data_IF_433466238452
#
_entry.id   IF_433466238452
#
_cell.length_a   1.000
_cell.length_b   1.000
_cell.length_c   1.000
_cell.angle_alpha   90.00
_cell.angle_beta   90.00
_cell.angle_gamma   90.00
#
_symmetry.space_group_name_H-M   'P 1'
#
loop_
_entity.id
_entity.type
_entity.pdbx_description
1 polymer ?
#
# COMPACT_ATOMS: atom_id res chain seq x y z
N UNK A 1 26.30 3.97 -10.76
CA UNK A 1 26.44 2.72 -11.42
C UNK A 1 26.56 1.57 -10.40
N UNK A 2 27.61 1.54 -9.90
CA UNK A 2 27.57 0.07 -9.45
C UNK A 2 27.34 0.24 -7.98
N UNK A 3 26.78 1.22 -7.21
CA UNK A 3 26.37 1.39 -6.52
C UNK A 3 24.70 0.99 -6.69
N UNK A 4 24.31 1.16 -7.64
CA UNK A 4 22.77 0.27 -7.51
C UNK A 4 22.90 -1.14 -7.93
N UNK A 5 23.77 -1.69 -8.70
CA UNK A 5 24.22 -2.87 -8.87
C UNK A 5 24.51 -3.51 -7.43
N UNK A 6 24.95 -2.92 -6.72
CA UNK A 6 25.41 -3.78 -5.20
C UNK A 6 24.09 -3.40 -4.77
N UNK A 7 22.87 -3.03 -4.30
CA UNK A 7 21.50 -2.46 -4.06
C UNK A 7 20.92 -4.22 -4.69
N UNK A 8 20.81 -3.84 -5.57
CA UNK A 8 19.71 -4.95 -6.55
C UNK A 8 20.46 -6.13 -6.43
N UNK A 9 22.04 -6.90 -6.13
CA UNK A 9 22.12 -8.16 -5.60
C UNK A 9 21.74 -8.13 -3.82
N UNK A 10 22.07 -7.37 -3.34
CA UNK A 10 21.10 -7.27 -1.76
C UNK A 10 19.86 -7.04 -1.41
N UNK A 11 19.12 -7.02 -2.75
CA UNK A 11 17.75 -6.74 -2.33
C UNK A 11 16.74 -8.15 -2.11
N UNK A 12 17.15 -9.13 -2.55
CA UNK A 12 16.39 -10.31 -2.59
C UNK A 12 16.30 -10.67 -1.02
N UNK A 13 17.63 -10.50 -0.58
CA UNK A 13 18.28 -11.01 1.29
C UNK A 13 17.31 -9.89 1.49
N UNK A 14 16.99 -8.77 1.37
CA UNK A 14 15.95 -7.51 2.38
C UNK A 14 14.74 -8.00 2.24
N UNK A 15 14.05 -8.29 1.21
CA UNK A 15 13.09 -8.61 1.33
C UNK A 15 13.03 -10.33 2.36
N UNK A 16 13.67 -11.06 1.79
CA UNK A 16 13.42 -12.21 2.96
C UNK A 16 13.92 -11.46 4.13
N UNK A 17 14.41 -11.06 4.65
CA UNK A 17 15.09 -10.45 5.88
C UNK A 17 13.54 -9.45 6.43
N UNK A 18 12.59 -8.89 6.21
CA UNK A 18 11.49 -8.03 6.21
C UNK A 18 10.37 -8.68 5.92
N UNK A 19 9.81 -9.80 5.52
CA UNK A 19 8.73 -10.68 5.19
C UNK A 19 8.14 -10.87 6.21
N UNK A 20 8.77 -11.73 7.95
CA UNK A 20 8.27 -12.17 8.79
C UNK A 20 7.45 -10.35 9.73
N UNK A 21 8.58 -9.62 9.77
CA UNK A 21 7.41 -8.16 10.47
C UNK A 21 6.76 -7.71 9.73
N UNK A 22 6.82 -7.84 8.02
CA UNK A 22 5.82 -7.69 7.30
C UNK A 22 4.61 -8.58 7.36
N UNK A 23 4.42 -9.47 7.30
CA UNK A 23 3.36 -10.42 7.73
C UNK A 23 2.55 -10.12 8.70
N UNK A 24 3.35 -10.12 9.97
CA UNK A 24 2.82 -9.49 11.42
C UNK A 24 2.09 -8.44 11.65
N UNK A 25 2.59 -7.50 10.97
CA UNK A 25 2.24 -6.35 10.43
C UNK A 25 0.76 -5.96 9.51
N UNK A 26 0.87 -6.76 8.92
CA UNK A 26 -0.62 -6.85 7.69
C UNK A 26 -1.70 -7.88 8.51
N UNK A 27 -1.42 -9.16 9.71
CA UNK A 27 -2.44 -9.67 10.52
C UNK A 27 -2.82 -8.98 11.48
N UNK A 28 -1.74 -7.96 11.86
CA UNK A 28 -2.45 -6.38 13.03
C UNK A 28 -3.64 -5.94 12.23
N UNK A 29 -3.21 -5.16 11.28
CA UNK A 29 -3.59 -4.35 10.15
C UNK A 29 -5.34 -4.73 9.68
N UNK A 30 -5.04 -5.98 9.11
CA UNK A 30 -6.56 -6.36 8.67
C UNK A 30 -7.61 -6.51 9.37
N UNK A 31 -7.59 -7.41 10.57
CA UNK A 31 -8.84 -7.31 11.67
C UNK A 31 -9.27 -5.84 11.37
N UNK A 32 -8.84 -4.68 11.77
CA UNK A 32 -9.31 -3.44 12.23
C UNK A 32 -9.52 -2.96 10.94
N UNK A 33 -9.43 -3.49 9.48
CA UNK A 33 -10.44 -2.29 8.52
C UNK A 33 -10.83 -3.68 7.62
N UNK A 34 -11.50 -4.41 8.54
CA UNK A 34 -12.03 -5.69 7.66
C UNK A 34 -13.71 -5.13 7.06
N UNK A 35 -13.82 -4.07 8.22
CA UNK A 35 -15.12 -3.78 7.79
C UNK A 35 -15.41 -2.60 6.96
N UNK A 36 -14.17 -1.92 6.32
CA UNK A 36 -14.17 -0.86 5.18
C UNK A 36 -14.72 -1.56 4.20
N UNK A 37 -15.57 -0.69 3.54
CA UNK A 37 -16.04 -0.80 2.00
C UNK A 37 -15.24 -0.81 0.87
N UNK A 38 -14.63 0.27 0.74
CA UNK A 38 -13.26 0.87 -0.02
C UNK A 38 -12.23 1.25 0.75
N UNK A 39 -11.20 1.59 0.04
CA UNK A 39 -9.70 1.84 0.50
C UNK A 39 -9.15 2.76 -0.60
N UNK A 40 -8.45 4.14 -0.66
CA UNK A 40 -7.80 4.61 -1.37
C UNK A 40 -6.43 3.99 -1.13
N UNK A 41 -5.61 4.35 -2.64
CA UNK A 41 -4.26 3.68 -2.29
C UNK A 41 -3.25 4.90 -2.81
N UNK A 42 -2.58 5.74 -2.32
CA UNK A 42 -2.14 7.06 -2.67
C UNK A 42 -0.49 6.85 -2.22
N UNK A 43 -0.05 7.22 -4.19
CA UNK A 43 1.12 7.11 -4.26
C UNK A 43 1.57 8.51 -5.48
N UNK A 44 2.84 9.10 -5.12
CA UNK A 44 3.88 9.98 -6.14
C UNK A 44 4.92 9.59 -7.04
N UNK A 45 4.94 10.27 -7.61
CA UNK A 45 6.12 10.16 -8.90
C UNK A 45 6.22 8.42 -9.27
N UNK A 46 7.15 7.62 -8.85
CA UNK A 46 7.41 6.11 -8.85
C UNK A 46 6.70 5.39 -7.83
N UNK A 47 6.26 5.58 -6.71
CA UNK A 47 5.13 5.21 -5.81
C UNK A 47 3.74 5.04 -6.75
N UNK A 48 2.96 6.00 -7.10
CA UNK A 48 2.14 5.83 -8.29
C UNK A 48 1.53 4.63 -8.53
N UNK A 49 2.15 3.85 -9.57
CA UNK A 49 2.01 2.61 -10.26
C UNK A 49 2.12 1.85 -9.37
N UNK A 50 2.92 1.78 -7.83
CA UNK A 50 2.54 0.99 -6.83
C UNK A 50 1.19 0.94 -5.83
N UNK A 51 0.90 2.15 -6.26
CA UNK A 51 -1.06 2.43 -5.38
C UNK A 51 -1.80 1.97 -6.42
N UNK A 52 -1.52 1.74 -7.32
CA UNK A 52 -2.28 1.02 -8.43
C UNK A 52 -2.35 -0.42 -8.25
N UNK A 53 -1.05 -0.98 -8.17
CA UNK A 53 -1.00 -2.60 -7.94
C UNK A 53 -1.49 -3.08 -6.52
N UNK A 54 -0.69 -1.94 -5.75
CA UNK A 54 -1.68 -2.34 -4.20
C UNK A 54 -3.20 -2.23 -4.00
N UNK A 55 -3.78 -1.26 -4.69
CA UNK A 55 -5.51 -1.38 -4.80
C UNK A 55 -5.90 -2.25 -5.77
N UNK A 56 -5.01 -2.86 -6.98
CA UNK A 56 -5.15 -4.13 -7.92
C UNK A 56 -5.45 -5.62 -6.28
N UNK A 57 -4.18 -5.60 -6.18
CA UNK A 57 -3.67 -6.71 -5.20
C UNK A 57 -5.44 -7.22 -3.96
N UNK A 58 -5.95 -5.94 -3.06
CA UNK A 58 -6.81 -5.66 -2.44
C UNK A 58 -8.28 -6.23 -2.69
N UNK A 59 -8.51 -5.78 -4.24
CA UNK A 59 -10.03 -5.61 -4.57
C UNK A 59 -9.91 -7.13 -5.21
N UNK A 60 -8.43 -7.59 -5.89
CA UNK A 60 -9.06 -9.72 -6.54
C UNK A 60 -8.85 -10.09 -5.66
N UNK A 61 -8.64 -10.19 -4.58
CA UNK A 61 -9.34 -10.92 -3.78
C UNK A 61 -9.75 -11.35 -2.25
N UNK A 62 -9.85 -10.22 -1.45
CA UNK A 62 -10.56 -9.80 -0.64
C UNK A 62 -12.18 -9.09 -1.16
N UNK A 63 -12.25 -8.79 -2.25
CA UNK A 63 -12.72 -8.10 -2.93
C UNK A 63 -14.00 -6.70 -2.27
N UNK A 64 -13.12 -6.41 -1.39
CA UNK A 64 -12.70 -4.62 -0.98
C UNK A 64 -12.85 -4.06 -2.24
N UNK A 65 -13.32 -2.80 -2.40
CA UNK A 65 -13.45 -1.92 -3.67
C UNK A 65 -11.91 -0.94 -2.85
N UNK A 66 -11.33 -0.93 -3.86
CA UNK A 66 -9.73 -0.01 -4.13
C UNK A 66 -9.14 0.62 -4.87
N UNK A 67 -9.06 1.73 -4.82
CA UNK A 67 -8.85 2.93 -6.10
C UNK A 67 -7.05 3.35 -5.60
N UNK A 68 -6.33 3.15 -6.88
CA UNK A 68 -4.72 4.29 -6.75
C UNK A 68 -4.87 5.00 -7.16
N UNK A 69 -4.51 6.26 -6.43
CA UNK A 69 -4.50 7.46 -6.93
C UNK A 69 -2.99 8.29 -6.85
N UNK A 70 -2.82 8.67 -7.80
CA UNK A 70 -1.44 10.15 -7.47
C UNK A 70 -2.08 10.82 -6.26
N UNK A 71 -1.68 11.19 -5.64
CA UNK A 71 -1.95 11.72 -4.40
C UNK A 71 -2.16 13.42 -5.00
N UNK A 72 -1.44 13.45 -6.08
CA UNK A 72 -1.60 14.95 -6.24
C UNK A 72 -2.65 15.51 -6.71
N UNK A 73 -3.38 14.53 -7.27
CA UNK A 73 -4.92 14.62 -7.89
C UNK A 73 -5.97 14.34 -7.31
N UNK A 74 -5.56 13.99 -5.75
CA UNK A 74 -6.49 13.34 -4.82
C UNK A 74 -7.80 14.62 -4.57
N UNK A 75 -7.34 16.06 -4.81
CA UNK A 75 -8.31 17.15 -4.57
C UNK A 75 -9.19 17.56 -5.73
N UNK A 76 -8.78 16.94 -6.65
CA UNK A 76 -9.32 16.86 -8.00
C UNK A 76 -10.87 15.97 -7.90
N UNK A 77 -11.37 15.90 -7.04
CA UNK A 77 -12.58 14.73 -7.00
C UNK A 77 -12.70 13.50 -5.78
N UNK A 78 -11.52 12.81 -5.95
CA UNK A 78 -11.48 11.81 -5.10
C UNK A 78 -11.42 11.77 -3.64
N UNK A 79 -11.07 13.23 -2.95
CA UNK A 79 -11.14 13.67 -1.24
C UNK A 79 -12.76 14.07 -1.25
N UNK A 80 -13.51 13.83 -1.92
CA UNK A 80 -14.72 14.02 -1.52
C UNK A 80 -15.44 12.51 -1.05
N UNK A 81 -14.78 11.80 -1.04
CA UNK A 81 -15.13 10.49 -0.46
C UNK A 81 -14.44 9.96 1.01
N UNK A 82 -13.55 10.64 1.15
CA UNK A 82 -12.82 10.64 2.18
C UNK A 82 -14.24 10.89 3.53
N UNK A 83 -14.17 9.96 4.40
CA UNK A 83 -14.24 9.87 5.38
C UNK A 83 -14.05 8.72 7.00
N UNK A 84 -14.45 8.52 7.95
CA UNK A 84 -13.79 8.14 9.28
C UNK A 84 -13.81 6.46 8.49
N UNK A 85 -15.01 6.21 7.67
CA UNK A 85 -14.88 4.71 7.36
C UNK A 85 -14.23 4.13 5.85
N UNK A 86 -13.59 5.64 5.45
CA UNK A 86 -12.78 4.92 4.10
C UNK A 86 -10.82 5.17 4.28
N UNK A 87 -10.70 4.11 4.75
CA UNK A 87 -9.29 4.21 4.81
C UNK A 87 -7.85 4.35 3.96
N UNK A 88 -7.20 5.06 4.15
CA UNK A 88 -6.01 5.21 3.13
C UNK A 88 -4.51 4.50 2.98
N UNK A 89 -4.36 3.82 2.09
CA UNK A 89 -2.80 3.38 2.15
C UNK A 89 -2.37 4.24 1.43
N UNK A 90 -1.28 4.88 2.16
CA UNK A 90 -0.51 5.92 1.56
C UNK A 90 0.99 5.46 1.58
N UNK A 91 2.02 5.74 0.34
CA UNK A 91 3.08 5.56 0.60
C UNK A 91 4.07 6.60 0.46
N UNK A 92 4.66 6.66 1.53
CA UNK A 92 5.30 7.77 1.74
C UNK A 92 7.32 7.43 2.03
N UNK A 93 7.69 7.16 0.66
CA UNK A 93 8.95 6.87 1.04
C UNK A 93 10.05 8.03 0.85
N UNK A 94 11.26 8.13 2.13
CA UNK A 94 11.99 9.24 2.23
C UNK A 94 12.70 9.49 0.82
N UNK A 95 12.18 10.47 0.23
CA UNK A 95 12.33 10.77 -1.32
C UNK A 95 12.40 12.47 -1.50
N UNK A 96 12.45 12.77 -2.07
CA UNK A 96 12.48 14.56 -2.86
C UNK A 96 10.63 14.49 -2.66
N UNK A 97 9.98 13.66 -2.70
CA UNK A 97 8.55 13.82 -2.89
C UNK A 97 7.67 13.55 -1.43
N UNK A 98 8.54 13.01 -0.44
CA UNK A 98 8.45 12.85 1.00
C UNK A 98 7.23 13.95 1.36
N UNK A 99 7.76 14.98 1.73
CA UNK A 99 6.81 16.51 1.76
C UNK A 99 5.56 16.44 1.42
N UNK A 100 5.99 16.30 -0.04
CA UNK A 100 4.48 16.43 -0.77
C UNK A 100 3.29 15.47 -0.32
N UNK A 101 4.30 13.79 -0.19
CA UNK A 101 2.88 13.02 0.50
C UNK A 101 2.27 12.99 1.50
N UNK A 102 3.78 14.07 3.08
CA UNK A 102 3.16 13.91 3.88
C UNK A 102 1.72 14.87 4.02
N UNK A 103 2.32 16.22 3.28
CA UNK A 103 0.84 17.12 3.31
C UNK A 103 -0.27 17.09 2.88
N UNK A 104 -0.24 15.40 1.73
CA UNK A 104 -1.17 14.75 1.13
C UNK A 104 -2.05 14.27 2.35
N UNK A 105 -1.29 13.43 3.24
CA UNK A 105 -2.15 12.44 4.34
C UNK A 105 -2.55 13.23 5.19
N UNK A 106 -2.19 14.81 5.60
CA UNK A 106 -2.48 15.67 6.24
C UNK A 106 -3.88 16.18 5.63
N UNK A 107 -3.99 16.09 4.32
CA UNK A 107 -5.52 16.62 3.77
C UNK A 107 -6.65 15.57 3.64
N UNK A 108 -6.31 14.17 4.20
CA UNK A 108 -6.98 12.93 4.63
C UNK A 108 -7.14 13.05 5.85
N UNK A 109 -6.01 13.22 6.92
CA UNK A 109 -6.54 13.20 8.09
C UNK A 109 -7.47 14.26 8.49
N UNK A 110 -7.55 15.51 7.99
CA UNK A 110 -8.35 17.27 8.12
C UNK A 110 -10.02 16.36 8.03
N UNK A 111 -9.79 15.13 7.07
CA UNK A 111 -11.30 14.67 6.86
C UNK A 111 -11.58 13.62 7.55
N UNK A 112 -10.67 13.30 8.91
CA UNK A 112 -11.00 12.26 9.49
C UNK A 112 -10.98 11.24 8.97
N UNK A 113 -10.53 10.90 7.72
CA UNK A 113 -9.92 9.78 7.14
C UNK A 113 -8.84 8.69 7.73
N UNK A 114 -9.05 7.62 8.38
CA UNK A 114 -7.81 6.95 8.99
C UNK A 114 -6.64 6.23 7.69
N UNK A 115 -5.52 6.36 8.21
CA UNK A 115 -4.41 6.46 7.21
C UNK A 115 -3.31 5.37 8.17
N UNK A 116 -2.87 4.11 7.12
CA UNK A 116 -1.98 3.68 7.15
C UNK A 116 -1.17 3.81 5.88
N UNK A 117 0.63 4.49 6.67
CA UNK A 117 1.72 4.80 6.28
C UNK A 117 2.20 3.81 5.74
N UNK A 118 2.49 3.19 4.51
CA UNK A 118 3.59 2.22 4.17
C UNK A 118 4.82 3.58 4.46
N UNK A 119 6.31 3.33 5.10
CA UNK A 119 7.01 4.17 4.89
C UNK A 119 8.68 4.16 5.49
N UNK A 120 9.48 4.43 4.83
CA UNK A 120 10.70 3.81 5.35
C UNK A 120 11.18 4.55 7.02
N UNK A 121 12.51 3.84 7.63
CA UNK A 121 12.80 4.25 9.09
C UNK A 121 13.09 5.78 8.78
N UNK A 122 12.28 6.43 9.97
CA UNK A 122 12.14 7.93 10.31
C UNK A 122 11.70 8.76 9.88
N UNK A 123 10.74 8.33 9.39
CA UNK A 123 9.46 9.12 8.05
C UNK A 123 8.86 9.76 9.57
N UNK A 124 8.87 11.29 9.24
CA UNK A 124 7.93 12.04 10.60
C UNK A 124 7.16 12.35 9.90
N UNK A 125 6.25 10.97 10.41
CA UNK A 125 4.33 11.29 9.87
C UNK A 125 3.76 10.65 11.65
N UNK A 126 2.58 11.91 11.77
CA UNK A 126 1.70 11.06 12.88
C UNK A 126 0.38 10.84 12.23
N UNK A 127 0.76 9.88 12.32
CA UNK A 127 -0.91 8.81 11.30
C UNK A 127 -1.17 7.73 12.23
N UNK A 128 -2.18 7.18 11.79
CA UNK A 128 -3.11 6.10 12.81
C UNK A 128 -2.24 4.90 12.95
N UNK A 129 -2.24 4.30 11.61
CA UNK A 129 -0.75 3.20 11.43
C UNK A 129 0.33 3.77 10.25
N UNK A 130 1.52 3.57 11.19
CA UNK A 130 2.74 3.81 10.52
C UNK A 130 3.09 2.27 10.23
N UNK A 131 3.73 1.99 9.17
CA UNK A 131 3.82 1.09 8.76
C UNK A 131 5.21 1.12 8.21
N UNK A 132 6.16 1.03 9.13
CA UNK A 132 7.98 0.70 8.52
C UNK A 132 8.24 -0.38 7.52
N UNK A 133 9.03 -0.30 6.56
CA UNK A 133 9.75 -1.49 5.79
C UNK A 133 11.26 -0.57 5.65
N UNK A 134 11.99 -1.54 5.54
CA UNK A 134 13.36 -1.42 5.25
C UNK A 134 13.53 -0.51 4.22
N UNK A 135 14.72 0.49 4.10
CA UNK A 135 15.41 1.42 3.12
C UNK A 135 15.52 0.77 2.09
N UNK A 136 15.48 1.07 0.63
CA UNK A 136 16.34 0.66 -0.18
C UNK A 136 17.05 1.39 -1.11
N UNK A 137 17.99 1.14 -1.77
CA UNK A 137 18.56 2.76 -3.22
C UNK A 137 17.44 3.04 -4.01
N UNK A 138 16.64 4.41 -3.59
CA UNK A 138 16.40 4.82 -4.66
C UNK A 138 15.03 4.19 -4.78
N UNK A 139 14.65 3.85 -6.54
CA UNK A 139 13.17 3.73 -7.09
C UNK A 139 13.37 2.13 -6.25
N UNK A 140 14.16 1.87 -5.49
CA UNK A 140 14.20 0.07 -5.14
C UNK A 140 13.12 0.19 -3.86
N UNK A 141 12.55 1.03 -3.25
CA UNK A 141 11.86 0.77 -2.32
C UNK A 141 10.77 0.22 -2.93
N UNK A 142 10.15 0.24 -3.96
CA UNK A 142 9.57 0.11 -4.71
C UNK A 142 9.30 -1.79 -4.59
N UNK A 143 10.47 -2.31 -4.58
CA UNK A 143 10.59 -3.73 -4.35
C UNK A 143 10.04 -4.19 -2.59
N UNK A 144 10.09 -3.49 -1.98
CA UNK A 144 10.05 -3.81 -0.22
C UNK A 144 8.54 -3.12 -0.15
N UNK A 145 8.32 -2.41 -0.54
CA UNK A 145 6.67 -1.61 -0.87
C UNK A 145 5.62 -3.08 -1.26
N UNK A 146 5.97 -3.51 -2.34
CA UNK A 146 5.42 -4.71 -3.20
C UNK A 146 4.68 -6.01 -2.12
N UNK A 147 5.51 -6.39 -1.47
CA UNK A 147 5.40 -7.57 -0.82
C UNK A 147 4.76 -7.28 0.20
N UNK A 148 4.99 -5.82 1.00
CA UNK A 148 3.81 -5.62 2.09
C UNK A 148 2.67 -4.98 1.64
N UNK A 149 2.04 -4.77 0.57
CA UNK A 149 0.34 -4.57 0.21
C UNK A 149 0.16 -5.78 0.20
N UNK A 150 1.00 -6.90 -0.82
CA UNK A 150 0.85 -8.01 -1.02
C UNK A 150 0.32 -8.77 0.33
N UNK A 151 1.44 -8.98 0.96
CA UNK A 151 0.66 -9.36 2.49
C UNK A 151 -0.51 -8.76 3.01
N UNK A 152 -0.61 -7.62 2.71
CA UNK A 152 -1.82 -6.80 3.64
C UNK A 152 -3.31 -7.31 3.24
N UNK A 153 -3.46 -7.56 1.73
CA UNK A 153 -4.36 -7.92 0.84
C UNK A 153 -4.61 -9.55 1.32
N UNK A 154 -3.64 -10.30 1.41
CA UNK A 154 -3.95 -11.55 1.30
C UNK A 154 -4.05 -12.27 3.04
N UNK A 155 -3.59 -11.34 3.49
CA UNK A 155 -3.94 -11.52 5.58
C UNK A 155 -5.64 -10.77 5.43
N UNK A 156 -5.75 -9.97 4.89
CA UNK A 156 -7.52 -9.24 4.65
C UNK A 156 -8.34 -10.54 4.27
N UNK A 157 -7.94 -10.56 2.70
CA UNK A 157 -8.59 -12.38 2.04
C UNK A 157 -8.88 -13.03 3.07
N UNK A 158 -7.50 -13.43 3.50
CA UNK A 158 -7.72 -14.57 4.75
C UNK A 158 -8.60 -14.06 6.20
N UNK A 159 -8.56 -13.22 6.80
CA UNK A 159 -9.37 -12.60 7.44
C UNK A 159 -11.02 -12.61 7.18
N UNK A 160 -11.44 -12.67 6.11
CA UNK A 160 -12.46 -12.52 5.09
C UNK A 160 -12.56 -13.94 4.94
N UNK A 161 -12.36 -14.86 4.99
CA UNK A 161 -12.71 -15.92 4.50
C UNK A 161 -12.84 -15.80 3.20
N UNK A 162 -12.11 -15.14 2.33
CA UNK A 162 -12.00 -15.20 1.44
C UNK A 162 -10.92 -16.79 0.48
N UNK A 163 -11.10 -17.37 -0.67
CA UNK A 163 -10.40 -18.48 -1.18
C UNK A 163 -9.49 -17.56 -2.10
N UNK A 164 -7.89 -17.36 -1.49
CA UNK A 164 -7.19 -16.66 -1.85
C UNK A 164 -6.28 -17.11 -3.61
N UNK A 165 -6.45 -18.39 -3.46
CA UNK A 165 -6.03 -19.30 -4.59
C UNK A 165 -6.77 -18.95 -5.78
N UNK A 166 -8.33 -18.98 -5.58
CA UNK A 166 -9.27 -19.34 -6.78
C UNK A 166 -10.08 -18.68 -6.33
N UNK A 167 -9.82 -17.00 -6.47
CA UNK A 167 -10.34 -15.69 -6.44
C UNK A 167 -12.07 -15.32 -7.43
N UNK A 168 -12.98 -15.58 -7.61
CA UNK A 168 -14.02 -15.35 -7.92
C UNK A 168 -14.25 -14.35 -9.02
N UNK A 169 -14.37 -14.77 -10.38
CA UNK A 169 -14.25 -14.18 -11.43
C UNK A 169 -13.22 -13.84 -12.19
N UNK A 170 -12.02 -14.55 -11.61
CA UNK A 170 -10.73 -14.58 -11.80
C UNK A 170 -10.08 -15.79 -12.89
N UNK A 171 -9.67 -15.88 -13.95
CA UNK A 171 -9.22 -17.11 -14.36
C UNK A 171 -7.81 -16.67 -15.35
N UNK A 172 -6.87 -17.82 -15.36
CA UNK A 172 -5.25 -17.63 -16.04
C UNK A 172 -5.49 -17.23 -17.28
N UNK A 173 -6.71 -17.59 -18.55
CA UNK A 173 -7.42 -16.96 -19.54
C UNK A 173 -8.62 -16.67 -19.51
N UNK A 174 -9.25 -15.51 -19.61
CA UNK A 174 -10.64 -15.19 -20.07
C UNK A 174 -11.13 -15.46 -21.49
N UNK A 175 -11.36 -16.94 -22.19
CA UNK A 175 -12.00 -16.89 -23.57
C UNK A 175 -12.88 -17.11 -22.83
N UNK A 176 -13.81 -16.06 -23.66
CA UNK A 176 -15.40 -15.43 -24.01
C UNK A 176 -15.24 -15.63 -25.50
N UNK A 177 -16.06 -16.74 -25.74
CA UNK A 177 -16.67 -16.84 -26.96
C UNK A 177 -17.98 -15.95 -27.14
#
# INVERSE_FOLDING_TARGET
>A
RHEALAALHGLPKQIEDALPAMRETAQMLSPLYASAHSFFYLGRGHAFPLALEGALKLKEISYIHAEGYASGEMKHGPIALIEPEFPTFALAFNDALFPKVKSNIVEVQARRGPVIALANPGADLHVEHLWTIPSAWGPFNAFLALPAMQLFSYEMADYLGKDVDQPRNLAKSVTVE
#
